data_IF_182613029302
#
_entry.id   IF_182613029302
#
_cell.length_a   1.000
_cell.length_b   1.000
_cell.length_c   1.000
_cell.angle_alpha   90.00
_cell.angle_beta   90.00
_cell.angle_gamma   90.00
#
_symmetry.space_group_name_H-M   'P 1'
#
loop_
_entity.id
_entity.type
_entity.pdbx_description
1 polymer ?
#
# COMPACT_ATOMS: atom_id res chain seq x y z
N UNK A 1 -21.43 3.49 -42.93
CA UNK A 1 -20.15 2.86 -42.40
C UNK A 1 -20.06 3.03 -41.31
N UNK A 2 -20.18 2.37 -40.07
CA UNK A 2 -19.48 3.03 -39.08
C UNK A 2 -17.83 2.66 -39.26
N UNK A 3 -17.14 3.94 -38.63
CA UNK A 3 -16.24 3.98 -38.61
C UNK A 3 -15.27 2.82 -38.03
N UNK A 4 -14.17 2.11 -37.93
CA UNK A 4 -13.56 0.90 -37.01
C UNK A 4 -13.11 1.14 -36.13
N UNK A 5 -13.14 0.52 -34.60
CA UNK A 5 -12.20 0.78 -33.79
C UNK A 5 -10.68 0.77 -33.93
N UNK A 6 -10.34 1.70 -34.13
CA UNK A 6 -8.64 1.19 -34.35
C UNK A 6 -8.08 0.60 -32.98
N UNK A 7 -7.61 -0.51 -33.08
CA UNK A 7 -6.61 -0.89 -32.60
C UNK A 7 -5.42 -0.28 -32.17
N UNK A 8 -5.46 0.42 -31.26
CA UNK A 8 -4.02 1.22 -31.33
C UNK A 8 -3.21 0.10 -30.35
N UNK A 9 -1.34 -0.38 -31.03
CA UNK A 9 -1.12 -1.53 -30.04
C UNK A 9 -0.15 -0.81 -29.01
N UNK A 10 -0.05 -1.82 -28.10
CA UNK A 10 0.25 -1.49 -26.69
C UNK A 10 1.40 -0.74 -27.00
N UNK A 11 2.43 -0.72 -27.83
CA UNK A 11 3.65 -0.06 -27.81
C UNK A 11 3.51 1.23 -28.39
N UNK A 12 2.49 1.85 -28.89
CA UNK A 12 1.99 3.03 -29.23
C UNK A 12 1.17 3.57 -27.88
N UNK A 13 1.00 2.51 -27.07
CA UNK A 13 0.29 3.80 -26.07
C UNK A 13 1.36 3.76 -24.98
N UNK A 14 2.74 2.97 -24.99
CA UNK A 14 3.66 3.31 -23.82
C UNK A 14 4.71 4.70 -24.37
N UNK A 15 4.11 4.85 -25.44
CA UNK A 15 5.21 5.77 -25.99
C UNK A 15 3.96 7.64 -25.36
N UNK A 16 2.89 7.35 -25.16
CA UNK A 16 2.09 8.28 -24.55
C UNK A 16 2.10 8.34 -23.33
N UNK A 17 2.74 7.49 -22.53
CA UNK A 17 3.30 7.76 -20.89
C UNK A 17 4.00 8.81 -20.86
N UNK A 18 4.93 8.98 -21.54
CA UNK A 18 5.50 10.07 -21.75
C UNK A 18 5.31 11.59 -21.86
N UNK A 19 4.20 11.82 -22.79
CA UNK A 19 3.41 12.90 -22.97
C UNK A 19 2.20 13.12 -21.69
N UNK A 20 1.40 12.28 -21.67
CA UNK A 20 0.63 11.97 -20.02
C UNK A 20 1.50 12.54 -19.08
N UNK A 21 2.50 11.54 -18.77
CA UNK A 21 3.71 12.32 -17.36
C UNK A 21 4.34 14.04 -17.43
N UNK A 22 4.23 14.29 -18.51
CA UNK A 22 4.38 15.74 -18.93
C UNK A 22 3.39 16.60 -18.33
N UNK A 23 2.24 16.15 -19.21
CA UNK A 23 0.83 16.90 -19.04
C UNK A 23 0.28 17.01 -17.52
N UNK A 24 0.42 16.09 -16.79
CA UNK A 24 0.57 15.73 -15.04
C UNK A 24 1.37 17.17 -14.49
N UNK A 25 2.47 16.97 -14.94
CA UNK A 25 3.36 17.96 -14.28
C UNK A 25 2.97 19.30 -14.75
N UNK A 26 2.63 19.66 -15.67
CA UNK A 26 2.21 20.95 -16.34
C UNK A 26 1.01 21.46 -15.82
N UNK A 27 -0.18 20.59 -15.43
CA UNK A 27 -1.32 21.19 -14.88
C UNK A 27 -1.35 21.11 -13.57
N UNK A 28 -0.46 20.29 -12.97
CA UNK A 28 -0.15 20.21 -11.44
C UNK A 28 1.73 20.42 -11.14
N UNK A 29 2.00 21.71 -11.30
CA UNK A 29 3.53 22.05 -11.04
C UNK A 29 3.87 21.39 -9.80
N UNK A 30 5.20 21.21 -10.05
CA UNK A 30 5.96 20.10 -8.41
C UNK A 30 5.38 18.30 -8.62
N UNK A 31 4.37 18.06 -9.22
CA UNK A 31 4.28 16.65 -9.33
C UNK A 31 5.28 15.74 -9.69
N UNK A 32 5.42 14.87 -8.90
CA UNK A 32 6.57 13.78 -9.03
C UNK A 32 5.92 12.64 -10.09
N UNK A 33 6.33 12.65 -11.23
CA UNK A 33 5.87 11.91 -12.62
C UNK A 33 7.42 10.86 -12.28
N UNK A 34 7.55 9.66 -12.54
CA UNK A 34 8.89 8.60 -12.57
C UNK A 34 8.53 7.56 -13.74
N UNK A 35 9.01 7.50 -15.14
CA UNK A 35 8.55 6.40 -16.00
C UNK A 35 10.11 5.87 -16.16
N UNK A 36 10.16 4.37 -16.09
CA UNK A 36 11.11 3.41 -16.38
C UNK A 36 10.83 2.60 -18.02
N UNK A 37 11.23 2.47 -18.34
CA UNK A 37 11.28 1.91 -19.87
C UNK A 37 12.49 1.26 -20.36
N UNK A 38 13.14 -0.07 -20.03
CA UNK A 38 13.86 -1.04 -20.74
C UNK A 38 13.76 -1.14 -22.34
N UNK A 39 14.79 -0.83 -22.96
CA UNK A 39 15.06 -1.68 -24.31
C UNK A 39 15.52 -3.15 -24.15
N UNK A 40 14.75 -3.75 -24.85
CA UNK A 40 15.23 -5.01 -24.96
C UNK A 40 15.80 -5.30 -27.16
N UNK A 41 16.65 -4.74 -27.25
CA UNK A 41 16.79 -4.65 -28.79
C UNK A 41 16.32 -3.35 -29.05
N UNK A 42 15.25 -3.08 -30.02
CA UNK A 42 14.59 -1.85 -30.58
C UNK A 42 13.43 -1.98 -30.05
N UNK A 43 12.92 -2.86 -29.31
CA UNK A 43 11.32 -2.97 -28.24
C UNK A 43 11.64 -1.99 -27.04
N UNK A 44 10.91 -1.27 -26.80
CA UNK A 44 10.84 -0.50 -25.43
C UNK A 44 9.77 -1.44 -24.75
N UNK A 45 10.23 -1.74 -23.58
CA UNK A 45 9.56 -2.58 -22.51
C UNK A 45 9.35 -1.34 -21.52
N UNK A 46 8.33 -1.22 -21.02
CA UNK A 46 7.82 -0.91 -19.60
C UNK A 46 8.31 -1.23 -18.57
N UNK A 47 8.72 -0.82 -17.49
CA UNK A 47 9.09 -1.38 -16.26
C UNK A 47 8.14 -0.77 -15.23
N UNK A 48 7.85 0.28 -14.85
CA UNK A 48 7.42 0.88 -14.00
C UNK A 48 7.07 2.57 -14.33
N UNK A 49 5.93 2.94 -13.24
CA UNK A 49 5.51 4.18 -13.61
C UNK A 49 5.39 4.33 -12.19
N UNK A 50 5.65 5.43 -11.89
CA UNK A 50 5.33 6.31 -10.34
C UNK A 50 4.66 8.18 -10.43
N UNK A 51 3.54 8.15 -10.11
CA UNK A 51 2.76 9.18 -9.91
C UNK A 51 2.56 10.15 -8.32
N UNK A 52 3.19 10.85 -8.21
CA UNK A 52 2.37 11.92 -6.98
C UNK A 52 2.44 12.96 -7.33
N UNK A 53 0.70 13.81 -7.00
CA UNK A 53 0.57 14.71 -7.31
C UNK A 53 0.88 16.08 -6.08
N UNK A 54 1.94 17.14 -6.63
CA UNK A 54 1.95 17.92 -5.67
C UNK A 54 1.10 18.25 -4.84
N UNK A 55 -0.22 18.43 -5.31
CA UNK A 55 -1.37 19.15 -4.64
C UNK A 55 -1.91 18.21 -3.38
N UNK A 56 -1.63 16.91 -3.97
CA UNK A 56 -2.15 15.98 -2.89
C UNK A 56 -1.08 15.78 -1.83
N UNK A 57 -0.27 15.51 -2.37
CA UNK A 57 1.53 15.53 -1.18
C UNK A 57 1.09 17.15 -0.23
N UNK A 58 1.28 17.85 -0.36
CA UNK A 58 0.96 19.01 0.24
C UNK A 58 -0.56 19.04 0.88
N UNK A 59 -1.34 18.96 0.44
CA UNK A 59 -3.05 18.52 1.68
C UNK A 59 -2.84 17.57 2.30
N UNK A 60 -2.05 16.27 2.04
CA UNK A 60 -1.48 15.14 2.95
C UNK A 60 -0.55 16.03 3.99
N UNK A 61 0.51 17.00 3.99
CA UNK A 61 1.27 17.11 4.97
C UNK A 61 0.80 18.30 5.44
N UNK A 62 -0.47 19.31 5.19
CA UNK A 62 -1.02 20.58 5.68
C UNK A 62 -2.12 19.90 6.82
N UNK A 63 -2.56 18.95 6.74
CA UNK A 63 -4.36 18.94 6.90
C UNK A 63 -4.39 17.37 7.36
N UNK A 64 -3.43 16.35 6.81
CA UNK A 64 -3.99 14.55 7.35
C UNK A 64 -2.94 14.52 8.48
N UNK A 65 -3.52 13.49 8.82
CA UNK A 65 -2.87 12.42 9.99
C UNK A 65 -1.36 12.52 9.29
N UNK A 66 -0.18 12.12 10.03
CA UNK A 66 0.76 11.65 9.33
C UNK A 66 1.12 10.02 9.73
N UNK A 67 0.23 9.21 8.66
CA UNK A 67 -0.28 7.91 8.77
C UNK A 67 -0.73 7.49 6.93
N UNK A 68 -0.18 6.78 6.72
CA UNK A 68 -0.28 6.34 5.04
C UNK A 68 -0.04 4.73 5.44
N UNK A 69 -1.08 3.95 4.96
CA UNK A 69 -1.20 2.72 4.45
C UNK A 69 -0.72 2.74 3.03
N UNK A 70 -0.05 1.63 2.37
CA UNK A 70 0.36 1.40 1.31
C UNK A 70 0.03 -0.64 1.12
N UNK A 71 -0.83 -0.42 -0.14
CA UNK A 71 -1.28 -1.92 -0.11
C UNK A 71 -0.91 -1.70 -2.02
N UNK A 72 -1.01 -3.45 -2.73
CA UNK A 72 -0.80 -3.59 -3.68
C UNK A 72 -2.14 -4.66 -3.96
N UNK A 73 -2.29 -3.86 -5.33
CA UNK A 73 -3.06 -4.85 -6.10
C UNK A 73 -2.65 -5.36 -7.63
N UNK A 74 -3.17 -7.01 -7.84
CA UNK A 74 -2.59 -7.04 -9.33
C UNK A 74 -3.33 -6.39 -10.09
N UNK A 75 -3.31 -5.94 -11.26
CA UNK A 75 -3.75 -5.40 -12.38
C UNK A 75 -4.46 -6.76 -13.43
N UNK A 76 -5.58 -7.16 -13.40
CA UNK A 76 -6.33 -8.28 -14.20
C UNK A 76 -6.47 -8.17 -15.89
N UNK A 77 -5.35 -7.62 -16.69
CA UNK A 77 -4.92 -7.92 -18.05
C UNK A 77 -3.92 -9.50 -17.69
N UNK A 78 -3.21 -9.28 -19.30
CA UNK A 78 -2.39 -10.38 -19.66
C UNK A 78 -0.92 -9.75 -18.98
N UNK A 79 -0.74 -8.99 -18.45
CA UNK A 79 0.61 -8.38 -17.48
C UNK A 79 0.40 -8.65 -16.08
N UNK A 80 0.96 -9.52 -15.49
CA UNK A 80 1.06 -9.73 -14.29
C UNK A 80 1.66 -8.81 -13.66
N UNK A 81 1.17 -7.46 -13.81
CA UNK A 81 1.24 -5.82 -13.15
C UNK A 81 0.98 -5.75 -11.85
N UNK A 82 1.38 -5.00 -11.52
CA UNK A 82 0.99 -4.48 -10.04
C UNK A 82 0.61 -3.07 -10.01
N UNK A 83 -0.80 -2.41 -9.68
CA UNK A 83 -0.56 -1.12 -8.89
C UNK A 83 -0.51 -0.84 -7.10
N UNK A 84 0.54 0.06 -6.89
CA UNK A 84 0.52 -0.17 -5.73
C UNK A 84 0.19 1.71 -5.33
N UNK A 85 -0.43 1.45 -4.36
CA UNK A 85 -1.10 2.84 -3.92
C UNK A 85 -0.69 3.00 -2.43
N UNK A 86 -0.59 4.49 -2.46
CA UNK A 86 -0.27 5.38 -1.08
C UNK A 86 -1.46 6.18 -0.52
N UNK A 87 -1.97 6.07 0.74
CA UNK A 87 -3.18 6.53 0.95
C UNK A 87 -3.12 6.96 2.37
N UNK A 88 -3.04 8.29 2.71
CA UNK A 88 -3.19 8.80 3.87
C UNK A 88 -4.56 8.97 4.78
N UNK A 89 -4.64 9.22 5.56
CA UNK A 89 -6.20 9.55 6.49
C UNK A 89 -6.30 11.30 6.31
N UNK A 90 -7.10 11.57 6.16
CA UNK A 90 -7.67 12.98 6.61
C UNK A 90 -7.69 13.43 7.73
N UNK A 91 -8.14 14.87 8.17
CA UNK A 91 -8.65 15.09 9.68
C UNK A 91 -9.46 14.52 10.05
N UNK A 92 -10.71 14.21 8.92
CA UNK A 92 -11.91 13.88 9.25
C UNK A 92 -11.94 12.18 9.45
N UNK A 93 -11.21 11.56 9.14
CA UNK A 93 -11.24 10.15 9.36
C UNK A 93 -11.56 9.58 7.98
N UNK A 94 -11.28 10.11 6.95
CA UNK A 94 -11.50 9.66 5.67
C UNK A 94 -10.14 9.32 4.81
N UNK A 95 -10.60 8.48 3.49
CA UNK A 95 -9.26 8.34 2.59
C UNK A 95 -8.69 9.58 1.83
N UNK A 96 -7.50 9.71 1.83
CA UNK A 96 -6.95 10.45 1.38
C UNK A 96 -6.04 9.94 0.05
N UNK A 97 -6.47 9.74 -1.25
CA UNK A 97 -5.00 9.22 -2.06
C UNK A 97 -3.89 9.91 -2.47
N UNK A 98 -2.76 9.58 -1.93
CA UNK A 98 -1.89 10.88 -2.36
C UNK A 98 -0.63 10.43 -3.55
N UNK A 99 -0.14 8.85 -3.72
CA UNK A 99 -0.11 8.48 -4.42
C UNK A 99 0.05 7.18 -5.51
N UNK A 100 0.73 7.01 -6.72
CA UNK A 100 0.54 5.34 -7.27
C UNK A 100 1.83 5.11 -7.85
N UNK A 101 1.99 3.91 -7.75
CA UNK A 101 2.93 3.34 -8.78
C UNK A 101 2.00 2.00 -9.51
N UNK A 102 2.64 1.79 -10.99
CA UNK A 102 2.72 0.71 -11.45
C UNK A 102 3.85 0.12 -11.89
N UNK A 103 4.00 -0.99 -11.28
CA UNK A 103 5.14 -2.56 -11.56
C UNK A 103 5.20 -3.18 -12.20
N UNK A 104 5.75 -3.85 -12.61
CA UNK A 104 5.92 -4.95 -13.34
C UNK A 104 6.79 -6.16 -12.80
N UNK A 105 5.81 -7.43 -12.63
CA UNK A 105 6.15 -8.33 -11.83
C UNK A 105 6.04 -7.61 -10.08
N UNK A 106 6.86 -8.38 -9.13
CA UNK A 106 6.59 -8.44 -8.18
C UNK A 106 8.08 -7.89 -7.72
N UNK A 107 8.21 -6.73 -7.22
CA UNK A 107 9.49 -5.78 -6.61
C UNK A 107 8.79 -5.57 -4.91
N UNK A 108 9.24 -6.36 -3.93
CA UNK A 108 8.31 -6.28 -2.88
C UNK A 108 8.96 -4.86 -2.19
N UNK A 109 9.96 -4.17 -2.70
CA UNK A 109 11.19 -2.97 -1.83
C UNK A 109 10.73 -1.50 -3.05
N UNK A 110 9.78 -1.70 -4.16
CA UNK A 110 9.66 -0.63 -4.95
C UNK A 110 9.23 0.58 -3.95
N UNK A 111 8.80 0.61 -2.79
CA UNK A 111 7.82 1.34 -2.12
C UNK A 111 8.83 2.41 -1.48
N UNK A 112 9.88 1.77 -0.93
CA UNK A 112 10.97 2.23 -0.07
C UNK A 112 12.21 2.62 -1.03
N UNK A 113 12.51 2.54 -1.58
CA UNK A 113 13.16 3.02 -3.12
C UNK A 113 12.21 4.00 -3.66
N UNK A 114 11.05 4.34 -3.45
CA UNK A 114 10.32 5.26 -4.34
C UNK A 114 10.41 6.64 -3.08
N UNK A 115 9.48 6.11 -1.57
CA UNK A 115 9.56 7.33 -0.89
C UNK A 115 10.89 7.63 -0.41
N UNK A 116 11.83 7.08 0.00
CA UNK A 116 13.01 6.54 0.67
C UNK A 116 12.94 7.55 1.64
N UNK A 117 12.54 7.27 2.71
CA UNK A 117 12.19 7.41 4.23
C UNK A 117 12.13 6.94 5.38
N UNK A 118 12.86 6.93 5.89
CA UNK A 118 13.13 5.87 7.40
C UNK A 118 11.49 6.55 8.18
N UNK A 119 10.50 5.98 7.71
CA UNK A 119 9.21 5.72 8.62
C UNK A 119 9.30 4.70 9.83
N UNK A 120 8.62 4.72 10.72
CA UNK A 120 7.60 3.71 11.75
C UNK A 120 6.77 2.81 10.77
N UNK A 121 7.51 1.75 10.42
CA UNK A 121 6.56 0.58 9.34
C UNK A 121 5.52 0.13 10.75
N UNK A 122 4.22 -0.20 10.19
CA UNK A 122 3.25 -0.75 11.24
C UNK A 122 3.14 -1.82 10.07
N UNK A 123 2.81 -3.21 11.02
CA UNK A 123 2.02 -4.48 9.81
C UNK A 123 0.47 -3.78 10.44
N UNK A 124 -0.17 -4.38 9.61
CA UNK A 124 -1.95 -4.22 9.24
C UNK A 124 -1.71 -5.83 10.47
N UNK A 125 -3.00 -5.58 11.36
CA UNK A 125 -2.69 -6.33 11.93
C UNK A 125 -3.57 -7.81 11.29
N UNK A 126 -4.76 -7.69 10.60
CA UNK A 126 -5.31 -8.43 9.49
C UNK A 126 -4.18 -9.47 8.76
N UNK A 127 -3.23 -8.90 8.32
CA UNK A 127 -2.18 -9.77 7.33
C UNK A 127 -1.60 -10.21 8.72
N UNK A 128 -0.94 -9.59 9.89
CA UNK A 128 -0.13 -10.41 10.80
C UNK A 128 -1.00 -11.73 11.05
N UNK A 129 -2.52 -11.43 11.68
CA UNK A 129 -3.27 -12.35 11.78
C UNK A 129 -3.37 -13.68 10.97
N UNK A 130 -2.99 -13.65 9.29
CA UNK A 130 -3.09 -14.27 8.38
C UNK A 130 -1.86 -15.03 8.58
N UNK A 131 -1.10 -14.29 9.04
CA UNK A 131 0.52 -14.75 8.71
C UNK A 131 0.80 -15.27 9.91
N UNK A 132 -0.03 -15.21 11.53
CA UNK A 132 0.22 -16.60 12.12
C UNK A 132 -0.93 -17.16 12.38
N UNK A 133 -1.98 -17.28 11.49
CA UNK A 133 -2.61 -18.08 11.47
C UNK A 133 -2.05 -19.48 10.47
N UNK A 134 -1.08 -19.09 9.04
CA UNK A 134 -0.36 -19.80 8.28
C UNK A 134 0.76 -20.68 9.44
N UNK A 135 1.73 -20.08 10.18
CA UNK A 135 2.04 -20.61 10.97
C UNK A 135 1.70 -21.31 11.78
N UNK A 136 0.65 -22.10 11.98
CA UNK A 136 -0.69 -23.22 12.49
C UNK A 136 -1.39 -22.17 13.85
N UNK A 137 -0.88 -20.99 14.10
CA UNK A 137 -1.23 -20.53 15.33
C UNK A 137 -3.21 -20.39 14.89
N UNK A 138 -4.02 -21.62 14.95
CA UNK A 138 -5.26 -21.82 14.53
C UNK A 138 -6.15 -21.08 15.48
N UNK A 139 -7.24 -21.00 15.66
CA UNK A 139 -8.28 -21.15 16.49
C UNK A 139 -9.05 -19.93 17.01
N UNK A 140 -10.13 -19.32 17.37
CA UNK A 140 -10.40 -18.48 17.83
C UNK A 140 -9.85 -17.59 19.06
N UNK A 141 -9.51 -18.76 20.71
CA UNK A 141 -8.92 -17.98 21.91
C UNK A 141 -7.57 -17.39 21.21
N UNK A 142 -6.61 -18.46 20.22
CA UNK A 142 -5.09 -17.76 20.26
C UNK A 142 -5.50 -16.28 18.93
N UNK A 143 -6.41 -16.07 18.31
CA UNK A 143 -6.84 -15.25 17.45
C UNK A 143 -7.32 -13.63 18.50
N UNK A 144 -7.74 -14.00 19.56
CA UNK A 144 -8.48 -12.91 20.30
C UNK A 144 -7.39 -12.37 21.32
N UNK A 145 -6.73 -13.84 21.85
CA UNK A 145 -5.39 -12.81 22.27
C UNK A 145 -4.34 -12.01 21.88
N UNK A 146 -4.20 -12.71 20.42
CA UNK A 146 -3.23 -11.60 19.75
C UNK A 146 -4.04 -10.42 18.92
N UNK A 147 -5.08 -10.46 18.81
CA UNK A 147 -6.11 -9.23 18.58
C UNK A 147 -6.19 -8.66 20.24
N UNK A 148 -5.79 -8.86 21.02
CA UNK A 148 -5.54 -7.99 22.52
C UNK A 148 -4.84 -7.55 22.79
N UNK A 149 -3.43 -7.75 22.42
CA UNK A 149 -2.29 -8.14 22.28
C UNK A 149 -1.70 -6.39 21.34
N UNK A 150 -2.30 -6.99 20.47
CA UNK A 150 -1.96 -5.65 19.05
C UNK A 150 -2.89 -4.52 19.51
N UNK A 151 -3.64 -4.52 20.33
CA UNK A 151 -4.85 -3.20 20.41
C UNK A 151 -4.41 -2.63 21.81
N UNK A 152 -3.55 -3.65 22.96
CA UNK A 152 -3.41 -3.00 24.42
C UNK A 152 -2.43 -1.25 23.98
N UNK A 153 -2.99 -0.42 24.55
CA UNK A 153 -2.54 1.08 24.32
C UNK A 153 -1.60 1.36 25.72
N UNK A 154 -1.45 0.56 26.19
CA UNK A 154 -0.18 0.88 27.19
C UNK A 154 0.79 -0.64 27.52
N UNK A 155 1.79 -0.26 27.68
CA UNK A 155 3.30 -1.16 27.84
C UNK A 155 2.36 -2.57 28.88
N UNK A 156 2.56 -2.37 30.10
CA UNK A 156 1.87 -2.76 31.47
C UNK A 156 0.33 -3.41 30.53
N UNK A 157 -0.43 -3.22 29.68
CA UNK A 157 -1.35 -3.70 29.40
C UNK A 157 -0.94 -4.69 28.24
N UNK A 158 0.09 -4.65 27.59
CA UNK A 158 0.56 -5.31 26.58
C UNK A 158 0.69 -6.47 26.88
N UNK A 159 1.88 -5.90 27.95
CA UNK A 159 2.56 -7.31 28.47
C UNK A 159 1.82 -8.36 29.06
N UNK A 160 0.30 -7.73 30.26
CA UNK A 160 -0.47 -8.67 30.63
C UNK A 160 -0.95 -9.61 29.68
N UNK A 161 -1.51 -8.95 28.30
CA UNK A 161 -1.58 -9.56 27.47
C UNK A 161 -0.98 -10.83 26.56
N UNK A 162 0.07 -10.24 26.38
CA UNK A 162 1.36 -11.67 26.24
C UNK A 162 1.64 -12.09 27.28
N UNK A 163 1.48 -12.22 28.35
CA UNK A 163 1.26 -13.31 29.57
C UNK A 163 0.32 -14.04 29.42
N UNK A 164 -0.89 -13.57 29.25
CA UNK A 164 -2.14 -14.69 28.44
C UNK A 164 -1.99 -15.66 27.78
N UNK A 165 -1.74 -14.75 26.19
CA UNK A 165 -1.26 -15.83 25.47
C UNK A 165 0.00 -16.74 25.99
N UNK A 166 0.98 -16.54 26.60
CA UNK A 166 2.08 -17.48 26.90
C UNK A 166 1.69 -18.59 28.19
N UNK A 167 0.13 -18.15 28.96
CA UNK A 167 -0.47 -18.76 29.40
C UNK A 167 -1.48 -20.22 28.25
N UNK A 168 -2.05 -19.78 27.24
CA UNK A 168 -2.83 -20.64 26.41
C UNK A 168 -1.84 -20.70 25.33
N UNK A 169 -0.57 -20.81 24.88
CA UNK A 169 0.71 -21.56 24.11
C UNK A 169 1.89 -20.68 23.92
N UNK A 170 2.87 -21.34 24.85
CA UNK A 170 4.10 -20.77 24.46
C UNK A 170 4.25 -20.66 22.81
N UNK A 171 4.07 -21.55 22.22
CA UNK A 171 4.44 -21.39 20.71
C UNK A 171 4.08 -20.20 20.14
N UNK A 172 2.53 -19.73 20.38
CA UNK A 172 2.07 -18.93 20.02
C UNK A 172 2.69 -17.29 20.74
N UNK A 173 2.96 -17.38 21.85
CA UNK A 173 4.49 -16.49 22.12
C UNK A 173 5.76 -16.06 21.79
N UNK A 174 5.93 -17.30 21.66
CA UNK A 174 7.38 -17.21 20.99
C UNK A 174 7.02 -17.06 19.33
N UNK A 175 6.58 -16.78 18.74
CA UNK A 175 6.06 -16.61 17.34
C UNK A 175 6.13 -14.78 17.51
N UNK A 176 5.60 -14.00 18.38
CA UNK A 176 5.88 -12.67 18.95
C UNK A 176 7.19 -12.39 19.33
N UNK A 177 7.57 -12.98 20.16
CA UNK A 177 8.61 -13.14 20.57
C UNK A 177 10.05 -12.47 19.73
N UNK A 178 10.26 -13.02 18.57
CA UNK A 178 10.69 -12.65 16.98
C UNK A 178 10.37 -11.53 16.68
N UNK A 179 9.17 -10.77 17.22
CA UNK A 179 8.46 -9.85 16.13
C UNK A 179 8.55 -8.46 17.37
N UNK A 180 9.64 -7.51 16.98
CA UNK A 180 9.24 -5.94 17.65
C UNK A 180 8.03 -5.63 17.94
N UNK A 181 7.28 -5.19 19.09
CA UNK A 181 6.18 -4.57 19.66
C UNK A 181 5.95 -3.15 18.63
N UNK A 182 6.94 -2.37 18.40
CA UNK A 182 7.09 -0.96 17.71
C UNK A 182 6.34 -1.47 16.17
N UNK A 183 6.63 -2.45 15.38
CA UNK A 183 5.64 -3.07 14.12
C UNK A 183 4.26 -3.41 14.49
N UNK A 184 3.64 -3.52 15.46
CA UNK A 184 2.18 -4.09 15.57
C UNK A 184 1.56 -4.12 17.37
N UNK A 185 2.44 -3.45 17.71
CA UNK A 185 0.81 -3.36 19.03
C UNK A 185 0.89 -1.50 19.09
N UNK A 186 -0.54 -0.86 19.32
CA UNK A 186 -0.22 0.25 19.48
C UNK A 186 0.19 0.86 20.59
N UNK A 187 0.45 0.16 21.68
CA UNK A 187 0.84 0.61 22.85
C UNK A 187 2.87 1.28 22.98
N UNK A 188 3.59 0.51 21.71
CA UNK A 188 4.22 0.53 20.96
C UNK A 188 4.33 1.43 20.40
N UNK A 189 3.58 2.11 19.06
CA UNK A 189 3.32 2.58 18.00
C UNK A 189 3.80 4.41 18.74
N UNK A 190 4.22 4.81 17.71
CA UNK A 190 4.28 6.76 17.90
C UNK A 190 3.32 7.42 18.33
N UNK A 191 3.04 8.35 19.31
CA UNK A 191 2.27 9.16 19.40
C UNK A 191 2.05 10.59 18.17
N UNK A 192 2.99 10.68 18.12
CA UNK A 192 2.29 11.94 16.74
C UNK A 192 1.91 12.05 16.09
N UNK A 193 1.38 10.53 15.20
CA UNK A 193 0.25 10.77 14.28
C UNK A 193 -1.16 11.23 14.51
N UNK A 194 -1.17 11.04 16.08
CA UNK A 194 -2.24 10.83 16.56
C UNK A 194 -3.26 10.21 16.26
N UNK A 195 -3.07 8.72 15.78
CA UNK A 195 -3.64 7.61 14.94
C UNK A 195 -4.02 6.11 15.22
N UNK A 196 -5.28 6.16 15.61
CA UNK A 196 -5.07 4.35 16.30
C UNK A 196 -5.65 3.79 15.42
N UNK A 197 -5.45 3.76 14.53
CA UNK A 197 -5.40 2.24 12.71
C UNK A 197 -4.45 1.62 12.99
N UNK A 198 -4.78 0.12 13.21
CA UNK A 198 -4.08 -1.10 13.27
C UNK A 198 -4.17 -1.87 12.03
N UNK A 199 -5.43 -1.21 11.11
CA UNK A 199 -5.98 -2.01 10.01
C UNK A 199 -5.46 -1.54 8.36
N UNK A 200 -5.62 -1.73 7.39
CA UNK A 200 -5.09 -1.25 6.19
C UNK A 200 -6.72 -1.03 5.71
N UNK A 201 -7.13 -1.12 6.13
CA UNK A 201 -8.87 -0.34 5.52
C UNK A 201 -8.75 0.31 4.79
N UNK A 202 -8.70 1.58 4.67
CA UNK A 202 -8.62 2.76 3.69
C UNK A 202 -8.05 2.10 2.37
N UNK A 203 -6.56 1.30 2.64
CA UNK A 203 -6.07 1.29 1.33
C UNK A 203 -6.92 -0.08 0.53
N UNK A 204 -7.48 -1.29 1.39
CA UNK A 204 -8.44 -2.19 0.89
C UNK A 204 -9.73 -1.22 0.03
N UNK A 205 -10.13 -0.44 1.03
CA UNK A 205 -11.38 0.15 0.01
C UNK A 205 -11.13 1.05 -1.04
N UNK A 206 -9.81 1.63 -1.28
CA UNK A 206 -8.72 2.27 -2.34
C UNK A 206 -8.89 1.39 -3.54
N UNK A 207 -8.56 0.35 -3.21
CA UNK A 207 -8.16 -0.69 -4.09
C UNK A 207 -9.30 -1.56 -5.10
N UNK A 208 -10.68 -1.58 -3.47
CA UNK A 208 -11.66 -2.06 -4.59
C UNK A 208 -12.46 -1.15 -5.44
N UNK A 209 -12.51 0.64 -4.96
CA UNK A 209 -13.21 1.64 -5.38
C UNK A 209 -12.57 1.67 -7.00
N UNK A 210 -11.15 1.11 -7.63
CA UNK A 210 -10.30 1.11 -8.60
C UNK A 210 -10.55 -0.30 -9.41
N UNK A 211 -11.24 -1.38 -8.86
CA UNK A 211 -11.86 -2.52 -9.41
C UNK A 211 -12.16 -2.43 -11.05
N UNK A 212 -13.21 -2.03 -10.95
CA UNK A 212 -12.71 -1.72 -12.82
C UNK A 212 -11.72 -1.47 -13.82
N UNK A 213 -11.14 -0.81 -12.86
CA UNK A 213 -9.81 0.29 -14.05
C UNK A 213 -8.81 -0.70 -14.19
N UNK A 214 -9.03 -2.06 -13.36
CA UNK A 214 -7.75 -2.75 -13.19
C UNK A 214 -7.85 -3.70 -14.30
N UNK A 215 -9.25 -4.03 -15.59
CA UNK A 215 -9.16 -4.35 -16.56
C UNK A 215 -8.45 -3.90 -17.34
N UNK A 216 -8.86 -2.22 -17.67
CA UNK A 216 -8.15 -1.39 -18.37
C UNK A 216 -6.70 -1.45 -18.85
N UNK A 217 -6.30 -1.47 -20.14
CA UNK A 217 -4.67 -1.13 -20.20
C UNK A 217 -4.37 0.04 -19.09
N UNK A 218 -3.16 0.21 -19.21
CA UNK A 218 -2.28 1.57 -18.34
C UNK A 218 -2.78 2.81 -19.20
N UNK A 219 -3.43 2.80 -20.70
CA UNK A 219 -3.44 3.85 -21.24
C UNK A 219 -4.87 3.25 -22.05
N UNK A 220 -5.93 3.76 -21.64
CA UNK A 220 -7.53 3.07 -22.64
C UNK A 220 -7.20 5.04 -23.39
N UNK A 221 -7.65 4.00 -24.73
CA UNK A 221 -8.19 5.15 -25.92
C UNK A 221 -9.74 5.73 -25.72
N UNK A 222 -9.63 7.31 -25.34
CA UNK A 222 -11.29 7.42 -25.21
C UNK A 222 -11.46 7.48 -27.23
#
# INVERSE_FOLDING_TARGET
MPQGFKVVYIEEQYALLRSYGEELKRRNPSSTVKIKIELRGEDPIFQRMYICYAALREGFLLGCRHVIGLDGCFLKGPYKDQILSVVGIDANNGMFPIAFAIIRGREPRYMDLVFGVFFEHRHCVRHLHNNFKNAGHNGIILKNSMWSAARATTIPWYEAEMEKMLDISTYAYDWFNHKPPINWSRSHFKVDPKCDIILNNLCESFNAAILELRDKPVLTNA
#
